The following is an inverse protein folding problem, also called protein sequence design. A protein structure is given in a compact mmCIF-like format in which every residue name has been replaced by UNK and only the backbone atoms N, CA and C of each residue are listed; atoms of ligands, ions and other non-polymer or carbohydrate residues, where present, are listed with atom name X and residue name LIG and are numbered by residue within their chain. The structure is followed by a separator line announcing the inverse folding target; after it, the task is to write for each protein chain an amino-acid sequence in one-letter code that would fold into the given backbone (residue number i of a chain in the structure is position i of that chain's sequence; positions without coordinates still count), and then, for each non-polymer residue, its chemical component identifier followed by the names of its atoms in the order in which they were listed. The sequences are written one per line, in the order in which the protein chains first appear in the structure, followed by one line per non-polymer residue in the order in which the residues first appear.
data_IF_566440664211
#
_entry.id   IF_566440664211
#
_cell.length_a   1.000
_cell.length_b   1.000
_cell.length_c   1.000
_cell.angle_alpha   90.00
_cell.angle_beta   90.00
_cell.angle_gamma   90.00
#
_symmetry.space_group_name_H-M   'P 1'
#
loop_
_entity.id
_entity.type
_entity.pdbx_description
1 polymer ?
#
# COMPACT_ATOMS: atom_id res chain seq x y z
N UNK A 1 -11.06 28.26 2.66
CA UNK A 1 -10.58 26.81 3.51
C UNK A 1 -8.87 27.60 4.02
N UNK A 2 -8.65 27.61 4.72
CA UNK A 2 -7.41 27.84 5.70
C UNK A 2 -6.48 26.24 4.98
N UNK A 3 -4.89 26.24 5.13
CA UNK A 3 -4.10 25.75 5.23
C UNK A 3 -4.43 24.25 5.99
N UNK A 4 -4.88 24.44 7.29
CA UNK A 4 -5.10 23.17 7.90
C UNK A 4 -6.61 22.66 8.00
N UNK A 5 -7.68 22.95 6.88
CA UNK A 5 -8.61 22.85 6.72
C UNK A 5 -8.34 21.79 5.29
N UNK A 6 -7.87 22.21 4.21
CA UNK A 6 -7.05 21.58 3.01
C UNK A 6 -6.72 20.28 3.67
N UNK A 7 -5.36 20.40 4.63
CA UNK A 7 -5.08 19.19 4.78
C UNK A 7 -5.83 18.00 5.56
N UNK A 8 -6.74 18.80 6.06
CA UNK A 8 -7.84 17.81 6.99
C UNK A 8 -8.34 16.90 5.54
N UNK A 9 -9.35 17.93 4.60
CA UNK A 9 -9.91 17.28 3.40
C UNK A 9 -8.57 16.13 2.40
N UNK A 10 -7.77 16.35 2.29
CA UNK A 10 -6.66 15.55 1.74
C UNK A 10 -6.42 14.00 2.50
N UNK A 11 -6.19 14.03 3.34
CA UNK A 11 -6.55 12.99 4.73
C UNK A 11 -7.78 12.33 4.76
N UNK A 12 -8.66 13.28 4.62
CA UNK A 12 -9.98 12.44 4.59
C UNK A 12 -10.82 12.24 3.78
N UNK A 13 -10.58 12.56 2.64
CA UNK A 13 -11.51 11.96 1.40
C UNK A 13 -10.64 11.78 0.15
N UNK A 14 -9.09 12.31 -0.39
CA UNK A 14 -8.94 11.77 -1.27
C UNK A 14 -8.05 11.07 -1.26
N UNK A 15 -7.42 10.59 0.02
CA UNK A 15 -6.49 9.61 0.29
C UNK A 15 -7.43 8.37 0.62
N UNK A 16 -9.11 8.47 1.12
CA UNK A 16 -9.81 7.43 1.48
C UNK A 16 -10.07 6.66 0.29
N UNK A 17 -10.96 7.46 -0.66
CA UNK A 17 -11.63 7.13 -2.03
C UNK A 17 -10.93 6.09 -2.73
N UNK A 18 -9.47 5.42 -2.65
CA UNK A 18 -8.79 4.88 -3.86
C UNK A 18 -9.08 3.50 -2.94
N UNK A 19 -8.43 3.73 -1.61
CA UNK A 19 -8.59 2.38 -0.37
C UNK A 19 -8.97 1.36 -0.79
N UNK A 20 -10.46 1.35 -1.19
CA UNK A 20 -11.15 0.10 -1.46
C UNK A 20 -10.72 -0.52 -2.39
N UNK A 21 -10.03 -0.15 -3.95
CA UNK A 21 -9.34 -0.76 -4.44
C UNK A 21 -8.07 -0.91 -4.46
N UNK A 22 -7.21 -0.06 -3.73
CA UNK A 22 -5.56 -0.57 -3.34
C UNK A 22 -5.98 -1.72 -1.87
N UNK A 23 -7.06 -2.15 -1.40
CA UNK A 23 -7.13 -2.92 -0.43
C UNK A 23 -6.87 -4.78 -1.11
N UNK A 24 -7.33 -4.61 -2.45
CA UNK A 24 -7.05 -6.03 -3.16
C UNK A 24 -6.51 -5.21 -4.72
N UNK A 25 -5.64 -5.11 -5.21
CA UNK A 25 -5.67 -4.13 -6.48
C UNK A 25 -4.10 -3.85 -6.44
N UNK A 26 -3.14 -4.25 -7.23
CA UNK A 26 -2.05 -3.08 -7.58
C UNK A 26 -2.48 -2.07 -8.32
N UNK A 27 -2.21 -0.98 -7.91
CA UNK A 27 -2.71 -0.01 -8.69
C UNK A 27 -1.51 0.58 -9.83
N UNK A 28 -1.70 1.16 -11.60
CA UNK A 28 -0.69 1.41 -11.99
C UNK A 28 0.15 2.34 -11.45
N UNK A 29 1.46 3.27 -11.85
CA UNK A 29 2.28 3.85 -10.71
C UNK A 29 1.58 5.06 -11.23
N UNK A 30 1.23 5.44 -12.72
CA UNK A 30 0.23 6.55 -13.02
C UNK A 30 -1.01 7.17 -12.45
N UNK A 31 -1.55 5.78 -11.64
CA UNK A 31 -3.18 6.20 -11.19
C UNK A 31 -2.41 6.56 -9.61
N UNK A 32 -1.58 6.06 -8.67
CA UNK A 32 -0.70 6.61 -8.01
C UNK A 32 -0.02 8.11 -8.21
N UNK A 33 0.23 8.02 -8.95
CA UNK A 33 0.83 9.81 -9.32
C UNK A 33 0.09 10.56 -9.08
N UNK A 34 -1.72 10.12 -10.12
CA UNK A 34 -2.34 11.33 -10.22
C UNK A 34 -3.04 11.71 -8.77
N UNK A 35 -3.18 10.84 -8.05
CA UNK A 35 -4.11 11.02 -6.47
C UNK A 35 -2.76 11.60 -5.85
N UNK A 36 -1.58 11.39 -5.69
CA UNK A 36 -0.88 12.31 -5.13
C UNK A 36 -0.43 13.81 -5.88
N UNK A 37 -0.89 13.52 -6.61
CA UNK A 37 -0.74 15.01 -7.96
C UNK A 37 -1.96 15.70 -7.08
N UNK A 38 -3.41 15.10 -7.10
CA UNK A 38 -4.83 15.81 -6.52
C UNK A 38 -4.56 16.26 -5.26
N UNK A 39 -3.71 15.34 -4.37
CA UNK A 39 -3.34 15.71 -3.02
C UNK A 39 -2.91 17.20 -3.10
N UNK A 40 -1.69 17.39 -3.97
CA UNK A 40 -0.67 18.16 -4.06
C UNK A 40 -1.35 19.57 -4.59
N UNK A 41 -2.46 19.71 -5.27
CA UNK A 41 -2.96 20.01 -6.12
C UNK A 41 -4.27 21.04 -4.72
N UNK A 42 -4.55 19.76 -4.31
CA UNK A 42 -5.27 20.94 -2.95
C UNK A 42 -5.27 21.45 -1.85
N UNK A 43 -3.94 21.06 -1.50
CA UNK A 43 -3.00 21.55 -0.49
C UNK A 43 -2.57 22.83 -0.42
N UNK A 44 -1.98 23.40 -2.26
CA UNK A 44 -1.34 24.23 -2.17
C UNK A 44 -2.24 25.01 -3.41
N UNK A 45 -3.41 24.74 -4.06
CA UNK A 45 -4.47 25.67 -4.88
C UNK A 45 -4.50 27.08 -4.15
N UNK A 46 -4.52 27.93 -4.81
CA UNK A 46 -5.24 29.33 -4.37
C UNK A 46 -6.53 29.55 -4.47
N UNK A 47 -6.97 30.35 -3.70
CA UNK A 47 -8.54 30.88 -4.35
C UNK A 47 -8.82 31.05 -6.12
N UNK A 48 -7.87 31.91 -6.60
CA UNK A 48 -7.64 32.61 -7.47
C UNK A 48 -7.76 31.30 -8.86
N UNK A 49 -7.32 30.16 -8.75
CA UNK A 49 -7.29 28.62 -9.47
C UNK A 49 -5.92 29.47 -10.54
N UNK A 50 -5.08 30.35 -10.28
CA UNK A 50 -4.19 30.89 -10.68
C UNK A 50 -2.60 29.44 -10.63
N UNK A 51 -1.65 29.33 -11.92
CA UNK A 51 -0.75 28.26 -12.12
C UNK A 51 -0.17 28.44 -10.71
N UNK A 52 -0.11 27.61 -9.65
CA UNK A 52 0.91 26.95 -8.46
C UNK A 52 1.78 26.58 -8.08
N UNK A 53 2.50 27.02 -8.05
CA UNK A 53 4.33 26.41 -7.40
C UNK A 53 3.76 25.27 -6.28
N UNK A 54 4.13 24.19 -5.79
CA UNK A 54 4.65 22.99 -4.23
C UNK A 54 5.62 24.15 -4.03
N UNK A 55 5.68 24.83 -2.76
CA UNK A 55 7.05 25.54 -2.06
C UNK A 55 7.77 24.22 -1.58
N UNK A 56 7.57 23.02 -1.28
CA UNK A 56 7.97 22.36 -0.39
C UNK A 56 8.14 20.72 -1.59
N UNK A 57 8.73 19.91 -1.34
CA UNK A 57 8.90 18.38 -2.20
C UNK A 57 7.73 17.74 -1.65
N UNK A 58 7.39 17.03 -2.53
CA UNK A 58 6.39 15.92 -1.46
C UNK A 58 6.97 15.05 -0.72
N UNK A 59 8.27 14.83 -0.89
CA UNK A 59 8.97 13.25 0.35
C UNK A 59 8.75 14.16 1.52
N UNK A 60 9.09 15.78 1.29
CA UNK A 60 9.32 16.24 2.62
C UNK A 60 7.32 16.24 2.92
N UNK A 61 6.87 16.72 2.11
CA UNK A 61 5.40 16.58 2.77
C UNK A 61 4.78 15.44 3.47
N UNK A 62 5.11 14.13 2.32
CA UNK A 62 5.05 12.91 2.73
C UNK A 62 5.33 12.26 4.32
N UNK A 63 6.30 12.71 4.87
CA UNK A 63 7.06 12.50 5.95
C UNK A 63 5.80 12.61 7.23
N UNK A 64 6.33 11.57 8.43
CA UNK A 64 5.83 12.08 10.34
C UNK A 64 5.94 13.35 10.49
N UNK A 65 4.93 13.92 10.65
CA UNK A 65 4.94 15.10 11.42
C UNK A 65 6.24 15.10 12.47
N UNK A 66 6.61 14.16 13.57
CA UNK A 66 7.58 14.09 14.39
C UNK A 66 8.82 14.12 13.41
N UNK A 67 9.27 14.24 12.27
CA UNK A 67 10.14 13.93 11.19
C UNK A 67 9.99 15.47 10.22
N UNK A 68 8.88 16.16 10.41
CA UNK A 68 9.03 17.85 10.08
C UNK A 68 8.08 17.81 8.98
N UNK A 69 7.14 16.70 8.61
CA UNK A 69 6.56 16.65 7.47
C UNK A 69 4.69 16.81 8.16
N UNK A 70 4.05 16.69 6.95
CA UNK A 70 2.45 17.24 7.17
C UNK A 70 1.82 15.71 7.21
N UNK A 71 2.48 14.12 7.30
CA UNK A 71 1.92 13.37 7.11
C UNK A 71 1.06 12.60 6.58
N UNK A 72 1.43 13.22 5.10
CA UNK A 72 0.50 12.34 4.00
C UNK A 72 0.93 11.45 3.60
N UNK A 73 0.39 10.51 3.07
CA UNK A 73 0.49 9.39 2.89
C UNK A 73 0.89 9.01 1.98
N UNK A 74 1.72 8.78 0.58
CA UNK A 74 2.29 8.23 -0.81
C UNK A 74 1.10 7.34 -1.20
N UNK A 75 0.75 7.49 -1.97
CA UNK A 75 0.05 6.54 -2.69
C UNK A 75 0.22 5.13 -2.99
N UNK A 76 1.21 5.05 -3.60
CA UNK A 76 2.00 3.65 -3.64
C UNK A 76 2.77 3.07 -2.25
N UNK A 77 3.02 3.96 -1.50
CA UNK A 77 3.41 2.96 0.20
C UNK A 77 2.12 2.50 0.41
N UNK A 78 0.53 3.25 0.30
CA UNK A 78 -0.59 2.68 0.85
C UNK A 78 -0.85 1.60 0.11
N UNK A 79 -0.56 1.31 -0.84
CA UNK A 79 -1.13 0.38 -1.55
C UNK A 79 -0.09 -0.89 -1.24
N UNK A 80 0.75 -0.42 -1.14
CA UNK A 80 2.08 -1.63 -0.68
C UNK A 80 1.22 -2.14 0.26
N UNK A 81 1.32 -1.16 1.40
CA UNK A 81 0.92 -1.84 2.87
C UNK A 81 -0.32 -2.61 2.74
N UNK A 82 -1.61 -2.21 2.15
CA UNK A 82 -2.16 -2.64 2.32
C UNK A 82 -2.56 -3.78 1.35
N UNK A 83 -1.74 -4.45 0.71
CA UNK A 83 -1.81 -5.41 -0.08
C UNK A 83 -0.76 -6.21 1.01
N UNK A 84 0.80 -5.80 1.75
CA UNK A 84 1.30 -6.47 2.89
C UNK A 84 0.30 -7.07 3.28
N UNK A 85 -0.83 -6.53 4.25
CA UNK A 85 -1.56 -6.96 5.09
C UNK A 85 -2.47 -7.90 4.52
N UNK A 86 -2.58 -8.65 3.24
CA UNK A 86 -3.32 -9.45 2.51
C UNK A 86 -1.87 -10.92 2.65
N UNK A 87 -0.49 -10.70 2.40
CA UNK A 87 0.05 -11.36 2.44
C UNK A 87 0.87 -11.90 4.08
N UNK A 88 0.30 -10.96 4.99
CA UNK A 88 0.27 -11.03 6.48
C UNK A 88 -0.60 -12.17 6.74
N UNK A 89 -1.56 -12.05 6.19
CA UNK A 89 -3.14 -12.77 6.65
C UNK A 89 -2.80 -13.95 6.01
N UNK A 90 -2.58 -14.12 4.59
CA UNK A 90 -1.48 -15.73 4.40
C UNK A 90 -0.63 -16.36 5.27
N UNK A 91 0.10 -15.58 5.74
CA UNK A 91 0.92 -16.11 6.57
C UNK A 91 0.55 -16.45 8.24
N UNK A 92 -0.33 -15.89 8.55
CA UNK A 92 -0.76 -16.02 10.12
C UNK A 92 -2.36 -16.09 9.86
N UNK A 93 -2.92 -16.59 9.55
CA UNK A 93 -4.07 -16.30 9.46
C UNK A 93 -4.94 -17.63 8.21
N UNK A 94 -4.48 -18.60 8.17
CA UNK A 94 -4.93 -19.38 7.37
C UNK A 94 -6.36 -20.60 7.18
N UNK A 95 -6.93 -19.97 8.15
CA UNK A 95 -8.18 -20.06 8.45
C UNK A 95 -9.53 -19.37 7.65
N UNK A 96 -8.55 -18.55 7.28
CA UNK A 96 -9.66 -17.05 6.64
C UNK A 96 -9.91 -17.75 5.09
N UNK A 97 -11.31 -18.09 4.79
CA UNK A 97 -11.71 -18.82 3.82
C UNK A 97 -11.09 -18.50 2.49
N UNK A 98 -10.66 -17.05 1.92
CA UNK A 98 -10.16 -16.85 0.65
C UNK A 98 -8.66 -16.83 1.01
N UNK A 99 -7.81 -17.00 1.64
CA UNK A 99 -6.58 -17.61 2.33
C UNK A 99 -6.59 -19.03 2.05
N UNK A 100 -7.69 -19.54 2.22
CA UNK A 100 -7.54 -20.92 1.96
C UNK A 100 -7.62 -21.32 0.51
N UNK A 101 -8.68 -20.50 -0.05
CA UNK A 101 -9.12 -20.87 -1.53
C UNK A 101 -7.93 -20.29 -2.56
N UNK A 102 -6.98 -18.78 -2.12
CA UNK A 102 -6.28 -18.71 -2.87
C UNK A 102 -4.49 -20.07 -2.30
N UNK A 103 -4.66 -20.20 -1.24
CA UNK A 103 -3.07 -21.22 -1.38
C UNK A 103 -3.92 -22.43 -2.18
N UNK A 104 -4.89 -23.17 -2.16
CA UNK A 104 -5.15 -24.37 -2.85
C UNK A 104 -5.21 -24.24 -4.21
N UNK A 105 -5.02 -22.71 -4.67
CA UNK A 105 -5.48 -22.33 -6.13
C UNK A 105 -4.02 -22.18 -6.39
N UNK A 106 -3.01 -21.58 -5.51
CA UNK A 106 -1.59 -20.87 -6.52
C UNK A 106 -0.63 -21.61 -5.26
N UNK A 107 -0.59 -22.04 -4.35
CA UNK A 107 0.76 -22.18 -2.98
C UNK A 107 0.71 -23.68 -3.42
N UNK A 108 -0.30 -24.74 -3.23
CA UNK A 108 -0.16 -26.00 -3.01
C UNK A 108 0.79 -26.83 -1.94
N UNK A 109 1.01 -25.66 -0.91
CA UNK A 109 1.51 -26.19 -0.04
C UNK A 109 2.91 -25.60 0.31
N UNK A 110 3.59 -24.82 -0.82
CA UNK A 110 4.22 -23.58 -0.82
C UNK A 110 4.15 -22.28 -0.08
N UNK A 111 5.23 -21.79 0.69
CA UNK A 111 4.98 -20.68 1.07
C UNK A 111 4.61 -19.52 0.28
N UNK A 112 3.93 -18.26 0.31
CA UNK A 112 3.88 -17.42 -0.26
C UNK A 112 5.13 -16.47 -0.72
N UNK A 113 5.81 -16.57 0.04
CA UNK A 113 7.01 -15.59 0.40
C UNK A 113 7.72 -16.33 -0.98
N UNK A 114 8.30 -17.57 -1.71
CA UNK A 114 8.24 -18.01 -2.77
C UNK A 114 7.06 -18.34 -3.42
N UNK A 115 6.28 -17.61 -3.24
CA UNK A 115 5.64 -17.45 -5.00
C UNK A 115 5.48 -17.07 -6.01
N UNK A 116 5.28 -17.70 -7.32
CA UNK A 116 5.57 -17.20 -8.84
C UNK A 116 4.04 -16.47 -9.16
N UNK A 117 4.52 -15.60 -10.01
CA UNK A 117 2.85 -14.95 -10.78
C UNK A 117 2.99 -16.37 -12.21
N UNK A 118 2.00 -16.86 -12.09
CA UNK A 118 1.16 -18.02 -13.38
C UNK A 118 0.41 -17.13 -14.50
N UNK A 119 0.54 -17.23 -15.55
CA UNK A 119 -0.11 -16.94 -16.53
C UNK A 119 -1.38 -17.41 -16.47
N UNK A 120 -2.39 -16.23 -16.46
CA UNK A 120 -4.02 -16.40 -16.46
C UNK A 120 -4.53 -16.45 -14.59
N UNK A 121 -3.56 -16.19 -13.73
CA UNK A 121 -3.70 -16.20 -12.40
C UNK A 121 -4.72 -14.87 -12.00
N UNK A 122 -5.46 -14.74 -11.08
CA UNK A 122 -6.30 -13.74 -10.97
C UNK A 122 -5.77 -12.27 -10.96
N UNK A 123 -6.34 -11.40 -11.20
CA UNK A 123 -5.85 -10.27 -10.85
C UNK A 123 -5.31 -9.66 -9.61
N UNK A 124 -6.33 -9.86 -8.39
CA UNK A 124 -5.68 -10.15 -7.02
C UNK A 124 -4.70 -10.92 -6.50
N UNK A 125 -4.46 -12.09 -6.68
CA UNK A 125 -3.51 -12.98 -6.71
C UNK A 125 -2.26 -12.53 -7.55
N UNK A 126 -2.51 -11.83 -8.61
CA UNK A 126 -0.90 -11.01 -9.45
C UNK A 126 -0.73 -9.79 -8.70
N UNK A 127 -1.78 -8.88 -8.02
CA UNK A 127 -1.41 -7.84 -7.03
C UNK A 127 -0.78 -8.15 -5.98
N UNK A 128 -1.19 -8.94 -5.51
CA UNK A 128 -0.25 -9.39 -3.82
C UNK A 128 1.02 -9.88 -3.77
N UNK A 129 1.26 -10.64 -5.17
CA UNK A 129 2.57 -11.32 -5.65
C UNK A 129 3.83 -10.21 -6.61
N UNK A 130 2.80 -8.88 -6.71
CA UNK A 130 3.51 -7.97 -7.66
C UNK A 130 4.05 -6.93 -6.10
N UNK A 131 3.29 -7.17 -4.83
CA UNK A 131 3.78 -6.41 -3.95
C UNK A 131 4.81 -6.79 -2.97
N UNK A 132 4.55 -8.09 -3.62
CA UNK A 132 5.63 -9.25 -2.76
C UNK A 132 7.28 -9.03 -2.30
N UNK A 133 8.13 -8.05 -3.92
CA UNK A 133 9.46 -7.65 -3.78
C UNK A 133 9.78 -6.59 -2.42
N UNK A 134 8.61 -6.05 -2.55
CA UNK A 134 8.60 -4.63 -1.67
C UNK A 134 8.43 -5.15 -0.46
N UNK A 135 8.18 -6.11 0.01
CA UNK A 135 7.51 -6.21 1.37
C UNK A 135 8.44 -7.37 2.32
N UNK A 136 9.54 -7.81 1.30
CA UNK A 136 10.36 -9.35 1.48
C UNK A 136 11.58 -8.74 2.65
N UNK A 137 11.85 -7.37 2.59
CA UNK A 137 13.04 -7.06 3.55
C UNK A 137 12.34 -6.99 4.85
N UNK A 138 10.50 -6.28 5.06
CA UNK A 138 10.42 -6.66 6.39
C UNK A 138 9.93 -8.14 6.95
N UNK A 139 10.13 -9.07 6.20
CA UNK A 139 10.14 -10.61 6.69
C UNK A 139 11.25 -11.38 7.05
N UNK A 140 11.48 -11.13 8.05
CA UNK A 140 12.48 -12.17 8.47
C UNK A 140 12.28 -13.38 8.90
N UNK A 141 13.18 -14.75 8.86
CA UNK A 141 12.45 -15.89 8.70
C UNK A 141 13.44 -16.17 10.48
N UNK A 142 12.71 -15.86 11.75
CA UNK A 142 12.87 -16.55 12.86
C UNK A 142 12.94 -18.45 12.65
N UNK A 143 14.19 -18.57 12.44
CA UNK A 143 14.38 -19.81 12.89
C UNK A 143 14.48 -20.35 14.50
N UNK A 144 13.62 -20.74 14.62
CA UNK A 144 13.39 -21.33 16.25
C UNK A 144 14.31 -22.32 16.58
N UNK A 145 15.12 -21.76 17.67
CA UNK A 145 16.10 -22.75 18.51
C UNK A 145 15.28 -24.34 18.02
N UNK A 146 16.21 -25.53 17.86
CA UNK A 146 15.88 -26.52 17.15
C UNK A 146 15.52 -27.09 18.46
N UNK A 147 14.54 -27.49 19.00
CA UNK A 147 14.15 -28.03 20.51
C UNK A 147 13.10 -28.97 20.44
N UNK A 148 12.86 -28.68 19.16
CA UNK A 148 11.11 -29.85 18.58
C UNK A 148 11.50 -30.34 17.67
N UNK A 149 12.87 -31.55 18.01
CA UNK A 149 12.67 -33.02 17.39
C UNK A 149 12.82 -33.89 18.55
N UNK A 150 11.43 -34.15 19.09
CA UNK A 150 11.10 -35.51 19.33
C UNK A 150 9.76 -35.63 19.16
#
# INVERSE_FOLDING_TARGET
LNKAGKLCLVKSTISSIPIYSMQSLWLPQAVCSKIDQACRRMLWTKPDNTRFWSPVSWEVVTQPKELGGLGVREARRVNVSLLGKLVWDMLSAPQKPWVHLLSNLYLHGDSILCAQTRRGASPIWSSIIKALPSLREGFQPHLGSGASSL
#
